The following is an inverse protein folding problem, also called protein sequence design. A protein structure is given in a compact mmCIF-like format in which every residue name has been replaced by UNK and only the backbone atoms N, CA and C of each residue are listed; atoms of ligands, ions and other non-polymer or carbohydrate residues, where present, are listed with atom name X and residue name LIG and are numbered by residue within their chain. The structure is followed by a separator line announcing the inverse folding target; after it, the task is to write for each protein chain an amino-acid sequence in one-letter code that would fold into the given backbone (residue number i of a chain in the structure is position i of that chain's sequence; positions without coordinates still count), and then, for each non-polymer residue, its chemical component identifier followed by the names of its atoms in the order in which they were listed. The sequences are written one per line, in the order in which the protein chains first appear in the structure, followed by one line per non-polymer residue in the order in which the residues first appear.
data_IF_222489215574
#
_entry.id   IF_222489215574
#
_cell.length_a   1.000
_cell.length_b   1.000
_cell.length_c   1.000
_cell.angle_alpha   90.00
_cell.angle_beta   90.00
_cell.angle_gamma   90.00
#
_symmetry.space_group_name_H-M   'P 1'
#
loop_
_entity.id
_entity.type
_entity.pdbx_description
1 polymer ?
#
# COMPACT_ATOMS: atom_id res chain seq x y z
N UNK A 1 -13.26 0.70 -14.04
CA UNK A 1 -12.34 1.25 -13.57
C UNK A 1 -12.18 0.74 -11.83
N UNK A 2 -10.78 1.34 -11.50
CA UNK A 2 -10.26 0.92 -10.21
C UNK A 2 -11.13 0.37 -9.31
N UNK A 3 -12.30 1.23 -9.04
CA UNK A 3 -12.95 1.31 -8.21
C UNK A 3 -14.46 0.24 -7.92
N UNK A 4 -14.16 -0.77 -9.23
CA UNK A 4 -14.37 -1.77 -9.89
C UNK A 4 -13.85 -3.11 -9.78
N UNK A 5 -12.38 -3.18 -9.57
CA UNK A 5 -11.39 -4.34 -9.16
C UNK A 5 -11.85 -5.11 -7.57
N UNK A 6 -11.47 -5.73 -7.40
CA UNK A 6 -11.96 -7.09 -6.25
C UNK A 6 -10.62 -6.42 -5.58
N UNK A 7 -9.33 -6.22 -5.87
CA UNK A 7 -8.53 -5.94 -4.92
C UNK A 7 -8.04 -4.71 -4.67
N UNK A 8 -7.74 -4.51 -3.40
CA UNK A 8 -7.36 -3.05 -2.79
C UNK A 8 -6.13 -2.27 -3.98
N UNK A 9 -6.35 -1.02 -4.01
CA UNK A 9 -5.26 -0.31 -4.72
C UNK A 9 -5.28 1.74 -4.72
N UNK A 10 -4.65 1.96 -4.56
CA UNK A 10 -4.37 3.19 -4.16
C UNK A 10 -5.44 4.37 -4.89
N UNK A 11 -5.44 4.09 -6.48
CA UNK A 11 -6.98 4.58 -6.79
C UNK A 11 -7.95 4.13 -6.71
N UNK A 12 -8.11 2.89 -6.50
CA UNK A 12 -9.25 2.29 -6.26
C UNK A 12 -9.91 2.96 -4.80
N UNK A 13 -9.07 3.06 -4.13
CA UNK A 13 -9.59 3.71 -2.63
C UNK A 13 -10.17 5.31 -2.97
N UNK A 14 -9.48 5.78 -3.75
CA UNK A 14 -9.65 7.38 -3.92
C UNK A 14 -11.08 7.38 -4.71
N UNK A 15 -11.26 6.46 -5.51
CA UNK A 15 -12.39 6.34 -6.46
C UNK A 15 -13.69 5.51 -5.95
N UNK A 16 -13.41 5.02 -4.73
CA UNK A 16 -14.65 5.07 -3.83
C UNK A 16 -15.54 5.81 -2.77
N UNK A 17 -14.23 6.93 -2.55
CA UNK A 17 -14.57 8.04 -1.88
C UNK A 17 -15.64 9.09 -2.76
N UNK A 18 -16.33 9.36 -1.64
CA UNK A 18 -17.55 10.65 -2.42
C UNK A 18 -16.93 12.16 -2.67
N UNK A 19 -16.03 12.46 -1.98
CA UNK A 19 -15.10 13.63 -2.07
C UNK A 19 -13.72 13.63 -2.21
N UNK A 20 -13.16 13.87 -3.89
CA UNK A 20 -12.16 13.91 -4.12
C UNK A 20 -11.84 14.50 -5.69
N UNK A 21 -10.41 14.75 -5.57
CA UNK A 21 -10.17 15.78 -6.79
C UNK A 21 -9.97 14.83 -8.07
N UNK A 22 -10.41 15.68 -9.00
CA UNK A 22 -10.70 14.91 -10.16
C UNK A 22 -10.01 14.81 -11.38
N UNK A 23 -8.44 15.76 -10.96
CA UNK A 23 -6.98 15.52 -11.36
C UNK A 23 -5.99 14.96 -10.60
N UNK A 24 -5.88 13.47 -10.69
CA UNK A 24 -5.22 13.09 -10.00
C UNK A 24 -3.91 12.61 -10.56
N UNK A 25 -2.67 12.85 -9.92
CA UNK A 25 -1.52 12.75 -9.76
C UNK A 25 -0.60 11.98 -8.39
N UNK A 26 -0.02 11.04 -8.58
CA UNK A 26 0.52 10.86 -7.33
C UNK A 26 0.96 12.06 -6.78
N UNK A 27 1.56 12.21 -5.54
CA UNK A 27 1.97 12.82 -5.09
C UNK A 27 1.55 14.68 -5.09
N UNK A 28 0.60 14.68 -5.64
CA UNK A 28 0.18 16.10 -5.99
C UNK A 28 0.16 16.65 -4.74
N UNK A 29 0.60 17.84 -4.08
CA UNK A 29 0.51 18.67 -3.13
C UNK A 29 -0.85 19.55 -3.21
N UNK A 30 -1.03 19.89 -4.64
CA UNK A 30 -2.43 20.79 -5.05
C UNK A 30 -3.51 20.63 -4.55
N UNK A 31 -4.72 21.26 -4.02
CA UNK A 31 -5.45 21.57 -3.33
C UNK A 31 -6.15 22.30 -4.61
N UNK A 32 -7.37 21.97 -4.77
CA UNK A 32 -8.57 22.52 -5.90
C UNK A 32 -9.75 22.68 -5.15
N UNK A 33 -10.11 24.32 -4.37
CA UNK A 33 -10.95 24.02 -3.57
C UNK A 33 -12.25 23.93 -4.05
N UNK A 34 -12.73 24.07 -5.46
CA UNK A 34 -14.03 23.45 -6.12
C UNK A 34 -14.47 21.81 -5.58
N UNK A 35 -13.24 21.10 -5.81
CA UNK A 35 -13.42 19.64 -5.44
C UNK A 35 -13.47 19.55 -4.31
N UNK A 36 -13.54 20.66 -2.79
CA UNK A 36 -14.01 20.30 -1.66
C UNK A 36 -14.77 20.86 -0.55
N UNK A 37 -15.60 21.73 -1.89
CA UNK A 37 -16.97 22.53 -1.43
C UNK A 37 -18.42 22.08 -0.77
N UNK A 38 -18.26 20.56 -1.46
CA UNK A 38 -19.65 20.08 -1.14
C UNK A 38 -19.28 18.78 -0.07
N UNK A 39 -18.39 19.45 1.10
CA UNK A 39 -18.21 18.25 2.02
C UNK A 39 -19.37 18.45 3.44
N UNK A 40 -19.94 18.01 3.52
CA UNK A 40 -21.36 17.60 4.11
C UNK A 40 -20.72 16.48 5.35
N UNK A 41 -22.02 16.68 6.50
CA UNK A 41 -21.63 15.47 7.45
C UNK A 41 -21.46 13.92 6.68
N UNK A 42 -20.98 13.65 7.47
CA UNK A 42 -20.38 12.58 7.05
C UNK A 42 -19.61 11.97 5.53
N UNK A 43 -19.37 13.26 4.78
CA UNK A 43 -19.19 12.91 3.54
C UNK A 43 -17.28 12.00 3.84
N UNK A 44 -17.51 11.50 3.18
CA UNK A 44 -15.62 10.11 3.07
C UNK A 44 -15.04 10.91 1.85
N UNK A 45 -13.77 11.67 2.36
CA UNK A 45 -12.77 13.13 1.57
C UNK A 45 -11.69 12.30 0.81
N UNK A 46 -11.12 12.10 0.25
CA UNK A 46 -9.55 11.61 -0.16
C UNK A 46 -9.15 12.86 0.05
N UNK A 47 -7.60 13.07 0.51
CA UNK A 47 -6.71 13.96 0.08
C UNK A 47 -5.24 12.92 -0.59
N UNK A 48 -4.77 13.46 -1.03
CA UNK A 48 -3.00 12.93 -0.99
C UNK A 48 -2.34 13.14 -0.05
N UNK A 49 -1.74 12.61 0.27
CA UNK A 49 -0.81 12.90 1.35
C UNK A 49 0.18 13.86 1.29
N UNK A 50 0.54 14.10 -0.01
CA UNK A 50 1.56 15.12 0.01
C UNK A 50 0.61 16.46 0.12
N UNK A 51 -0.85 16.30 -0.05
CA UNK A 51 -1.20 17.65 0.14
C UNK A 51 -1.99 18.17 1.33
N UNK A 52 -1.93 17.16 2.33
CA UNK A 52 -2.86 17.27 3.72
C UNK A 52 -2.29 18.31 4.64
N UNK A 53 -1.40 18.47 4.21
CA UNK A 53 -0.59 20.41 5.02
C UNK A 53 -2.07 21.14 4.47
N UNK A 54 -1.88 20.90 2.91
CA UNK A 54 -2.52 22.39 2.14
C UNK A 54 -4.19 22.41 2.92
N UNK A 55 -4.74 20.60 2.41
CA UNK A 55 -5.84 20.96 3.26
C UNK A 55 -6.57 21.36 4.59
N UNK A 56 -5.69 21.19 5.39
CA UNK A 56 -5.56 21.79 6.64
C UNK A 56 -5.69 22.98 7.17
N UNK A 57 -4.69 23.39 5.84
CA UNK A 57 -4.71 25.36 6.04
C UNK A 57 -5.83 25.60 5.05
N UNK A 58 -6.52 25.06 4.07
CA UNK A 58 -7.35 26.07 3.28
C UNK A 58 -8.66 25.38 3.22
N UNK A 59 -8.77 23.98 3.11
CA UNK A 59 -10.22 23.65 3.21
C UNK A 59 -10.79 23.44 4.58
N UNK A 60 -9.77 22.60 5.94
CA UNK A 60 -10.69 22.49 6.78
C UNK A 60 -11.17 23.74 7.46
N UNK A 61 -10.74 24.69 7.52
CA UNK A 61 -11.46 26.12 8.00
C UNK A 61 -12.82 27.02 7.61
N UNK A 62 -13.33 26.02 6.41
CA UNK A 62 -14.14 26.62 5.71
C UNK A 62 -14.88 25.21 6.19
N UNK A 63 -14.73 24.44 6.87
CA UNK A 63 -15.77 23.07 7.25
C UNK A 63 -16.68 23.21 8.31
N UNK A 64 -18.03 23.04 8.34
CA UNK A 64 -18.65 22.92 9.51
C UNK A 64 -19.28 21.58 9.78
N UNK A 65 -19.02 20.73 9.62
CA UNK A 65 -19.78 18.95 9.29
C UNK A 65 -18.52 18.75 9.82
N UNK A 66 -18.44 17.38 10.19
CA UNK A 66 -17.96 16.16 10.60
C UNK A 66 -17.80 15.18 9.55
N UNK A 67 -16.49 14.66 9.09
CA UNK A 67 -16.35 14.01 7.90
C UNK A 67 -14.97 12.81 8.35
N UNK A 68 -14.83 11.95 7.57
CA UNK A 68 -14.09 11.17 7.42
C UNK A 68 -13.13 11.15 6.40
N UNK A 69 -11.69 11.55 6.77
CA UNK A 69 -10.24 11.49 5.96
C UNK A 69 -9.61 9.91 5.53
N UNK A 70 -9.62 10.22 4.08
CA UNK A 70 -8.97 9.02 3.46
C UNK A 70 -7.74 9.48 2.58
N UNK A 71 -6.52 9.27 3.10
CA UNK A 71 -5.20 9.73 2.14
C UNK A 71 -4.29 8.90 1.70
N UNK A 72 -3.80 8.73 0.68
CA UNK A 72 -2.91 8.04 0.17
C UNK A 72 -1.84 9.00 -1.31
N UNK A 73 -1.77 7.61 -2.01
CA UNK A 73 -1.33 8.20 -3.54
C UNK A 73 -0.13 8.87 -3.65
N UNK A 74 0.68 8.72 -2.48
CA UNK A 74 2.02 9.24 -2.16
C UNK A 74 2.82 8.69 -1.16
N UNK A 75 4.47 8.49 -1.79
CA UNK A 75 5.65 8.50 -0.95
C UNK A 75 5.55 8.95 0.32
N UNK A 76 5.33 9.95 0.41
CA UNK A 76 5.57 10.58 2.37
C UNK A 76 5.19 9.99 3.06
N UNK A 77 5.76 10.31 4.05
CA UNK A 77 5.33 9.61 5.37
C UNK A 77 4.28 9.79 6.00
N UNK A 78 3.51 9.74 6.53
CA UNK A 78 2.41 10.42 7.82
C UNK A 78 2.94 10.31 9.07
N UNK A 79 2.88 11.44 10.27
CA UNK A 79 2.84 12.83 10.09
C UNK A 79 4.71 13.06 9.52
N UNK A 80 5.47 12.33 9.60
CA UNK A 80 6.91 12.69 9.76
C UNK A 80 7.36 13.54 8.13
N UNK A 81 6.92 13.68 7.55
CA UNK A 81 7.50 14.23 6.00
C UNK A 81 6.26 15.62 5.38
N UNK A 82 5.73 15.44 6.17
CA UNK A 82 4.49 16.69 5.98
C UNK A 82 3.96 17.47 7.18
N UNK A 83 3.79 17.37 8.49
CA UNK A 83 3.17 18.14 9.58
C UNK A 83 4.45 17.93 10.53
N UNK A 84 4.12 18.59 11.07
CA UNK A 84 5.19 18.59 12.87
C UNK A 84 3.91 17.78 13.77
N UNK A 85 4.47 17.24 14.72
CA UNK A 85 4.31 16.47 15.69
C UNK A 85 3.01 17.38 16.08
N UNK A 86 2.77 18.59 16.64
CA UNK A 86 1.68 19.62 17.07
C UNK A 86 0.93 19.94 15.75
N UNK A 87 0.96 20.23 14.67
CA UNK A 87 0.05 20.11 13.81
C UNK A 87 -0.68 18.95 13.71
N UNK A 88 0.21 17.60 13.82
CA UNK A 88 -0.93 16.23 13.57
C UNK A 88 -1.49 15.95 14.73
N UNK A 89 -0.98 16.04 15.97
CA UNK A 89 -1.96 16.44 17.08
C UNK A 89 -2.89 17.48 17.21
N UNK A 90 -2.92 18.46 16.46
CA UNK A 90 -3.80 19.29 16.81
C UNK A 90 -5.27 19.04 15.55
N UNK A 91 -4.81 18.60 14.60
CA UNK A 91 -5.32 17.83 13.47
C UNK A 91 -6.63 16.89 14.29
N UNK A 92 -5.55 15.61 15.38
CA UNK A 92 -6.48 14.15 15.12
C UNK A 92 -7.53 14.86 16.61
N UNK A 93 -7.34 16.08 17.00
CA UNK A 93 -8.57 16.67 18.36
C UNK A 93 -9.44 17.33 17.43
N UNK A 94 -9.41 17.71 16.51
CA UNK A 94 -10.34 18.85 15.78
C UNK A 94 -11.59 17.66 15.89
N UNK A 95 -12.34 18.65 16.07
CA UNK A 95 -13.93 17.75 15.97
C UNK A 95 -14.89 17.34 14.99
N UNK A 96 -14.20 18.13 13.87
CA UNK A 96 -14.94 17.94 12.77
C UNK A 96 -14.29 16.58 12.13
N UNK A 97 -12.89 15.99 12.89
CA UNK A 97 -12.33 14.74 11.93
C UNK A 97 -13.16 13.55 12.79
N UNK A 98 -13.70 12.74 12.00
CA UNK A 98 -14.26 12.15 13.00
C UNK A 98 -13.30 10.31 12.54
N UNK A 99 -12.95 10.64 11.65
CA UNK A 99 -11.66 9.13 11.80
C UNK A 99 -11.21 9.73 10.17
N UNK A 100 -9.53 9.02 10.19
CA UNK A 100 -8.24 9.31 9.23
C UNK A 100 -8.03 8.23 9.06
N UNK A 101 -8.50 7.06 7.49
CA UNK A 101 -7.52 6.09 7.39
C UNK A 101 -6.27 6.75 6.28
N UNK A 102 -5.32 6.21 6.60
CA UNK A 102 -4.00 6.74 6.02
C UNK A 102 -2.73 5.94 5.44
N UNK A 103 -2.86 6.19 4.44
CA UNK A 103 -1.01 5.27 3.83
C UNK A 103 -0.14 5.66 4.41
N UNK A 104 1.03 4.85 4.31
CA UNK A 104 2.09 5.45 5.08
C UNK A 104 2.22 6.35 6.46
N UNK A 105 1.41 5.85 7.15
CA UNK A 105 1.10 6.27 8.46
C UNK A 105 1.89 5.92 9.55
N UNK A 106 3.40 6.62 10.13
CA UNK A 106 4.40 6.18 10.58
C UNK A 106 4.09 6.90 11.79
N UNK A 107 3.26 6.47 12.74
CA UNK A 107 3.25 6.53 14.15
C UNK A 107 3.72 5.30 15.17
N UNK A 108 4.01 5.30 16.14
CA UNK A 108 4.51 4.49 17.21
C UNK A 108 3.25 3.76 17.89
N UNK A 109 3.08 2.24 16.87
CA UNK A 109 1.97 1.02 17.70
C UNK A 109 1.46 1.45 19.06
N UNK A 110 1.95 1.88 20.10
CA UNK A 110 1.29 2.43 21.17
C UNK A 110 0.69 3.65 21.66
N UNK A 111 1.02 4.41 20.53
CA UNK A 111 0.45 5.75 20.14
C UNK A 111 -0.59 5.79 18.94
N UNK A 112 -0.97 5.47 18.44
CA UNK A 112 -1.91 4.95 17.50
C UNK A 112 -3.06 5.47 18.14
N UNK A 113 -3.77 7.25 17.81
CA UNK A 113 -5.04 7.62 18.37
C UNK A 113 -6.10 7.17 17.91
N UNK A 114 -6.81 7.25 18.14
CA UNK A 114 -8.74 6.35 18.11
C UNK A 114 -8.90 6.70 17.06
N UNK A 115 -8.72 7.51 16.26
CA UNK A 115 -9.49 8.46 14.78
C UNK A 115 -8.43 8.19 13.96
N UNK A 116 -7.69 7.40 13.80
CA UNK A 116 -6.35 6.48 13.18
C UNK A 116 -6.25 5.28 12.78
N UNK A 117 -6.00 4.70 11.59
CA UNK A 117 -6.22 3.59 11.21
C UNK A 117 -5.24 3.56 10.00
N UNK A 118 -4.70 2.67 10.02
CA UNK A 118 -3.53 2.39 8.80
C UNK A 118 -4.26 1.36 7.68
N UNK A 119 -3.70 2.74 6.66
CA UNK A 119 -4.75 2.18 5.08
C UNK A 119 -2.98 1.42 3.86
N UNK A 120 -3.36 0.52 3.53
CA UNK A 120 -3.04 -0.23 2.39
C UNK A 120 -2.36 0.65 1.29
N UNK A 121 -1.27 0.68 0.55
CA UNK A 121 -1.62 1.34 -1.02
C UNK A 121 -2.02 0.32 -2.06
N UNK A 122 -1.57 -0.79 -1.64
CA UNK A 122 -2.36 -2.20 -2.50
C UNK A 122 -1.67 -2.25 -3.55
N UNK A 123 -2.48 -2.31 -4.82
CA UNK A 123 -2.25 -2.81 -6.11
C UNK A 123 -1.80 -1.50 -6.88
N UNK A 124 -0.70 -1.73 -7.76
CA UNK A 124 -0.27 -0.30 -9.01
C UNK A 124 -1.33 -0.67 -10.15
N UNK A 125 -2.54 -0.49 -10.28
CA UNK A 125 -3.09 -0.20 -11.63
C UNK A 125 -3.42 0.67 -12.55
N UNK A 126 -2.51 2.01 -11.75
CA UNK A 126 -2.63 3.24 -12.57
C UNK A 126 -1.14 3.08 -13.29
N UNK A 127 -0.51 3.36 -12.84
CA UNK A 127 0.90 3.07 -13.69
C UNK A 127 0.39 2.99 -15.12
N UNK A 128 0.04 1.97 -15.52
CA UNK A 128 0.31 1.42 -16.79
C UNK A 128 -1.46 1.40 -17.54
N UNK A 129 -2.43 1.98 -16.75
CA UNK A 129 -3.51 2.16 -17.55
C UNK A 129 -3.82 3.78 -17.39
N UNK A 130 -2.75 4.91 -16.82
CA UNK A 130 -3.07 6.36 -17.42
C UNK A 130 -2.31 6.70 -18.96
N UNK A 131 -3.15 7.61 -20.03
CA UNK A 131 -3.36 7.44 -21.03
C UNK A 131 -1.85 8.18 -21.11
N UNK A 132 -1.00 7.67 -22.71
CA UNK A 132 0.18 8.14 -23.25
C UNK A 132 1.01 7.81 -22.18
N UNK A 133 0.88 6.64 -21.15
CA UNK A 133 1.96 6.73 -20.31
C UNK A 133 3.03 5.20 -20.93
N UNK A 134 4.12 5.23 -21.44
CA UNK A 134 4.90 4.25 -22.21
C UNK A 134 5.83 4.04 -20.64
N UNK A 135 5.41 2.70 -20.22
CA UNK A 135 5.95 2.43 -18.64
C UNK A 135 6.30 0.85 -19.26
N UNK A 136 7.86 0.65 -19.26
CA UNK A 136 8.40 -0.50 -19.08
C UNK A 136 7.66 -2.05 -18.73
N UNK A 137 6.83 -1.72 -17.44
CA UNK A 137 6.08 -2.97 -17.19
C UNK A 137 4.64 -3.19 -17.97
N UNK A 138 4.53 -2.64 -19.58
CA UNK A 138 3.38 -2.76 -20.38
C UNK A 138 3.00 -2.02 -21.38
N UNK A 139 2.23 -2.33 -22.22
CA UNK A 139 1.51 -1.27 -22.50
C UNK A 139 0.34 -0.72 -21.78
N UNK A 140 -0.50 0.24 -21.89
CA UNK A 140 -1.49 0.68 -21.81
C UNK A 140 -2.27 -0.59 -21.15
N UNK A 141 -3.07 -0.40 -20.39
CA UNK A 141 -3.99 -1.35 -20.15
C UNK A 141 -5.59 -1.03 -18.93
N UNK A 142 -6.45 -1.48 -18.79
CA UNK A 142 -7.46 -0.87 -18.15
C UNK A 142 -7.01 -1.71 -16.80
N UNK A 143 -7.24 -1.22 -15.33
CA UNK A 143 -6.96 -1.47 -14.23
C UNK A 143 -8.26 -3.01 -14.25
N UNK A 144 -9.50 -3.78 -14.74
CA UNK A 144 -10.19 -4.26 -14.48
C UNK A 144 -9.50 -5.71 -15.77
N UNK A 145 -8.69 -5.04 -16.56
CA UNK A 145 -7.98 -6.08 -17.63
C UNK A 145 -6.13 -6.69 -16.82
N UNK A 146 -5.84 -5.72 -15.84
CA UNK A 146 -4.93 -6.15 -15.65
C UNK A 146 -4.99 -6.93 -13.96
N UNK A 147 -6.02 -6.54 -13.30
CA UNK A 147 -6.42 -7.96 -12.53
C UNK A 147 -7.25 -8.68 -12.76
N UNK A 148 -7.96 -9.31 -14.16
CA UNK A 148 -8.05 -10.43 -14.72
C UNK A 148 -6.94 -11.15 -14.58
N UNK A 149 -5.73 -10.74 -15.17
CA UNK A 149 -4.64 -11.30 -15.25
C UNK A 149 -3.77 -11.77 -14.23
N UNK A 150 -4.26 -10.77 -12.89
CA UNK A 150 -3.88 -11.24 -11.70
C UNK A 150 -4.26 -12.23 -11.25
N UNK A 151 -5.80 -12.73 -11.54
CA UNK A 151 -6.91 -13.60 -11.25
C UNK A 151 -6.49 -15.00 -12.05
N UNK A 152 -6.50 -15.22 -13.39
CA UNK A 152 -5.85 -16.00 -13.95
C UNK A 152 -3.92 -16.97 -13.85
N UNK A 153 -3.34 -15.68 -13.12
CA UNK A 153 -1.77 -15.80 -12.91
C UNK A 153 -2.15 -17.00 -11.46
N UNK A 154 -3.32 -16.44 -10.33
CA UNK A 154 -3.53 -17.07 -9.43
C UNK A 154 -3.98 -18.26 -9.44
N UNK A 155 -5.20 -18.49 -10.57
CA UNK A 155 -5.69 -19.44 -10.83
C UNK A 155 -4.54 -20.74 -11.57
N UNK A 156 -3.41 -20.56 -12.35
CA UNK A 156 -2.35 -21.56 -12.75
C UNK A 156 -1.49 -21.60 -11.55
N UNK A 157 -1.36 -20.57 -10.35
CA UNK A 157 -0.36 -20.91 -9.16
C UNK A 157 -0.81 -21.91 -8.59
N UNK A 158 -2.17 -22.16 -8.37
CA UNK A 158 -3.17 -23.19 -7.47
C UNK A 158 -2.68 -25.07 -8.30
N UNK A 159 -2.38 -25.11 -9.17
CA UNK A 159 -1.51 -26.38 -9.84
C UNK A 159 -0.19 -26.51 -9.68
N UNK A 160 0.23 -25.42 -9.23
CA UNK A 160 1.92 -25.60 -8.97
C UNK A 160 2.19 -26.87 -7.63
N UNK A 161 2.50 -27.92 -8.20
CA UNK A 161 3.25 -28.59 -7.50
C UNK A 161 4.07 -28.39 -6.37
N UNK A 162 4.66 -27.19 -6.76
CA UNK A 162 5.48 -27.23 -6.36
C UNK A 162 6.33 -25.93 -6.61
N UNK A 163 6.59 -24.60 -5.36
CA UNK A 163 7.11 -23.61 -5.51
C UNK A 163 8.70 -23.85 -5.15
N UNK A 164 9.65 -22.64 -5.62
CA UNK A 164 10.61 -22.22 -5.16
C UNK A 164 10.80 -22.29 -3.79
N UNK A 165 11.51 -22.31 -3.17
CA UNK A 165 11.92 -22.16 -1.45
C UNK A 165 12.97 -21.07 -1.39
N UNK A 166 13.01 -20.47 -2.05
CA UNK A 166 13.64 -19.06 -2.24
C UNK A 166 12.26 -17.70 -2.20
N UNK A 167 12.92 -16.44 -1.85
CA UNK A 167 12.48 -15.11 -2.01
C UNK A 167 13.24 -14.75 -2.96
N UNK A 168 11.78 -14.47 -3.99
CA UNK A 168 12.07 -13.57 -5.38
C UNK A 168 12.06 -12.30 -5.29
N UNK A 169 12.91 -11.47 -6.11
CA UNK A 169 13.38 -9.96 -6.17
C UNK A 169 13.51 -9.68 -7.22
N UNK A 170 12.88 -8.72 -7.11
CA UNK A 170 13.11 -7.81 -9.15
C UNK A 170 12.51 -6.40 -8.77
N UNK A 171 13.09 -5.81 -7.48
CA UNK A 171 12.84 -4.46 -7.22
C UNK A 171 14.47 -3.53 -8.31
N UNK A 172 14.04 -2.08 -8.33
CA UNK A 172 15.02 -1.25 -8.57
C UNK A 172 16.10 -1.06 -7.99
N UNK A 173 17.21 -1.47 -7.96
CA UNK A 173 18.37 -0.90 -7.42
C UNK A 173 18.51 0.33 -7.38
N UNK A 174 17.79 1.25 -8.15
CA UNK A 174 18.08 2.99 -8.22
C UNK A 174 17.65 3.46 -7.12
N UNK A 175 18.21 4.56 -6.08
CA UNK A 175 18.45 5.31 -5.06
C UNK A 175 18.17 6.58 -5.40
N UNK A 176 17.18 6.96 -6.32
CA UNK A 176 16.52 8.43 -6.87
C UNK A 176 15.97 9.50 -5.90
N UNK A 177 16.31 10.70 -5.11
CA UNK A 177 15.21 11.15 -4.96
C UNK A 177 14.62 10.49 -3.21
N UNK A 178 13.16 10.54 -2.99
CA UNK A 178 12.84 9.97 -1.50
C UNK A 178 12.98 8.85 -1.70
N UNK A 179 13.65 8.19 -2.52
CA UNK A 179 14.00 6.22 -2.49
C UNK A 179 14.88 6.49 -2.08
N UNK A 180 16.22 7.16 -1.60
CA UNK A 180 17.33 7.50 -0.57
C UNK A 180 17.11 6.78 0.48
N UNK A 181 15.52 6.90 1.09
CA UNK A 181 15.17 6.50 2.37
C UNK A 181 14.94 4.59 2.35
N UNK A 182 14.63 4.33 1.19
CA UNK A 182 15.02 2.98 1.17
C UNK A 182 15.78 1.68 1.59
N UNK A 183 15.52 1.08 2.08
CA UNK A 183 16.58 -0.21 2.27
C UNK A 183 16.53 -1.11 1.58
N UNK A 184 16.50 -0.87 0.27
CA UNK A 184 16.90 -2.01 -1.14
C UNK A 184 18.36 -2.31 -1.28
N UNK A 185 19.55 -1.63 -0.55
CA UNK A 185 20.50 -1.74 -0.86
C UNK A 185 21.08 -2.81 0.37
N UNK A 186 20.64 -2.44 1.80
CA UNK A 186 20.87 -3.19 2.48
C UNK A 186 20.84 -4.27 2.51
N UNK A 187 18.91 -4.47 1.91
CA UNK A 187 18.57 -5.93 1.97
C UNK A 187 19.75 -6.61 0.83
N UNK A 188 19.77 -6.20 -0.56
CA UNK A 188 20.94 -6.79 -1.05
C UNK A 188 22.26 -7.04 -0.40
N UNK A 189 22.79 -6.72 0.38
CA UNK A 189 24.21 -6.93 0.84
C UNK A 189 24.23 -7.40 2.36
N UNK A 190 22.86 -7.92 2.79
CA UNK A 190 22.92 -8.80 3.94
C UNK A 190 22.19 -9.73 3.66
N UNK A 191 21.11 -9.97 2.52
CA UNK A 191 20.47 -11.11 2.79
C UNK A 191 21.71 -12.55 2.12
N UNK A 192 21.48 -13.50 2.54
CA UNK A 192 22.60 -14.81 2.37
C UNK A 192 22.05 -15.13 0.41
N UNK A 193 22.95 -15.71 0.03
CA UNK A 193 22.37 -15.82 -1.65
C UNK A 193 22.15 -16.85 -1.75
N UNK A 194 22.09 -17.67 -0.95
CA UNK A 194 21.20 -18.93 -0.98
C UNK A 194 19.77 -18.57 -0.77
N UNK A 195 19.12 -17.48 0.13
CA UNK A 195 17.79 -17.21 0.38
C UNK A 195 17.28 -16.44 -0.78
N UNK A 196 18.01 -16.05 -1.79
CA UNK A 196 16.86 -14.88 -2.67
C UNK A 196 17.68 -15.34 -4.08
N UNK A 197 16.49 -15.23 -4.83
CA UNK A 197 16.72 -15.31 -6.50
C UNK A 197 16.37 -13.40 -6.75
N UNK A 198 17.35 -13.22 -7.50
CA UNK A 198 17.09 -11.59 -8.20
C UNK A 198 17.17 -12.40 -9.56
N UNK A 199 15.70 -11.06 -9.98
CA UNK A 199 15.46 -11.30 -11.26
C UNK A 199 16.46 -10.69 -12.24
N UNK A 200 17.11 -10.87 -12.86
CA UNK A 200 18.29 -10.76 -13.62
C UNK A 200 18.61 -9.61 -14.85
N UNK A 201 16.59 -9.67 -15.45
CA UNK A 201 16.71 -8.67 -16.13
C UNK A 201 15.33 -8.02 -15.99
N UNK A 202 14.86 -6.87 -16.52
CA UNK A 202 13.96 -6.08 -16.40
C UNK A 202 12.88 -7.09 -17.05
N UNK A 203 11.75 -7.46 -16.26
CA UNK A 203 10.34 -7.80 -16.93
C UNK A 203 8.96 -7.26 -17.09
N UNK A 204 8.16 -7.14 -17.58
CA UNK A 204 6.84 -6.67 -18.11
C UNK A 204 6.57 -7.00 -16.88
N UNK A 205 5.04 -6.53 -16.30
CA UNK A 205 4.58 -7.28 -15.15
C UNK A 205 3.38 -8.20 -15.20
N UNK A 206 3.07 -8.67 -16.18
CA UNK A 206 2.82 -10.57 -16.73
C UNK A 206 3.77 -11.33 -16.12
N UNK A 207 5.02 -11.26 -16.86
CA UNK A 207 6.20 -11.85 -16.82
C UNK A 207 6.28 -11.57 -15.21
N UNK A 208 6.81 -10.49 -14.31
CA UNK A 208 6.53 -10.44 -13.33
C UNK A 208 5.91 -11.27 -12.37
N UNK A 209 4.62 -11.38 -12.44
CA UNK A 209 3.59 -11.55 -11.85
C UNK A 209 3.75 -13.45 -11.73
N UNK A 210 4.12 -13.58 -13.31
CA UNK A 210 3.88 -15.50 -13.79
C UNK A 210 5.66 -15.67 -13.25
N UNK A 211 6.62 -15.32 -12.86
CA UNK A 211 8.09 -15.19 -12.11
C UNK A 211 7.77 -15.24 -10.62
N UNK A 212 6.99 -14.45 -9.85
CA UNK A 212 6.95 -14.19 -8.49
C UNK A 212 6.47 -15.35 -8.17
N UNK A 213 5.13 -15.89 -8.79
CA UNK A 213 4.19 -16.97 -8.12
C UNK A 213 4.87 -18.59 -8.36
N UNK A 214 5.85 -18.22 -8.43
CA UNK A 214 6.63 -19.90 -8.46
C UNK A 214 7.55 -20.03 -7.24
N UNK A 215 7.55 -18.43 -6.52
CA UNK A 215 8.50 -18.69 -5.15
C UNK A 215 7.33 -18.61 -4.18
N UNK A 216 8.07 -19.17 -3.12
CA UNK A 216 7.41 -18.72 -1.42
C UNK A 216 6.98 -17.76 -1.18
N UNK A 217 8.15 -16.82 -1.16
CA UNK A 217 8.42 -15.55 -0.36
C UNK A 217 8.75 -14.27 -1.45
N UNK A 218 8.39 -13.37 -1.84
CA UNK A 218 8.93 -12.14 -2.53
C UNK A 218 9.59 -11.12 -1.20
N UNK A 219 10.77 -10.91 -1.50
CA UNK A 219 11.40 -9.88 -0.82
C UNK A 219 10.69 -8.30 -1.26
N UNK A 220 10.25 -7.72 0.08
CA UNK A 220 9.64 -6.08 -0.40
C UNK A 220 10.32 -5.57 0.42
N UNK A 221 11.52 -4.87 0.14
CA UNK A 221 11.91 -3.62 0.92
C UNK A 221 11.27 -2.33 0.57
N UNK A 222 11.49 -1.62 1.33
CA UNK A 222 10.72 -0.44 1.10
C UNK A 222 11.62 0.27 0.36
N UNK A 223 10.95 1.40 -0.74
CA UNK A 223 10.85 2.14 -1.86
C UNK A 223 11.22 3.90 -1.33
N UNK A 224 10.41 4.17 -2.06
CA UNK A 224 10.00 5.56 -2.05
C UNK A 224 9.12 5.97 -0.34
N UNK A 225 8.45 5.27 -0.56
CA UNK A 225 7.11 5.02 1.03
C UNK A 225 7.50 3.80 1.43
N UNK A 226 7.04 3.36 2.53
CA UNK A 226 7.13 2.27 3.47
C UNK A 226 6.08 1.47 3.09
N UNK A 227 5.18 1.52 2.52
CA UNK A 227 4.65 0.29 1.87
C UNK A 227 4.94 0.36 0.24
N UNK A 228 4.95 -0.74 -0.10
CA UNK A 228 5.27 -0.93 -1.37
C UNK A 228 4.14 -1.44 -2.40
N UNK A 229 3.62 -1.79 -3.22
CA UNK A 229 2.53 -2.31 -4.03
C UNK A 229 3.10 -3.99 -4.19
N UNK A 230 4.91 -3.83 -4.06
CA UNK A 230 5.09 -5.47 -4.19
C UNK A 230 4.55 -6.17 -3.08
N UNK A 231 4.56 -5.75 -1.64
CA UNK A 231 3.93 -6.68 -1.10
C UNK A 231 2.62 -7.41 -1.19
N UNK A 232 2.07 -5.89 -1.49
CA UNK A 232 0.38 -6.55 -1.85
C UNK A 232 0.56 -7.34 -2.93
N UNK A 233 0.96 -6.92 -3.95
CA UNK A 233 0.54 -8.27 -5.24
C UNK A 233 1.49 -9.26 -4.65
N UNK A 234 2.29 -9.87 -4.01
CA UNK A 234 2.83 -10.64 -3.25
C UNK A 234 1.91 -11.62 -2.51
N UNK A 235 1.04 -11.28 -1.69
CA UNK A 235 -0.05 -11.11 -0.68
C UNK A 235 -1.20 -11.55 -1.76
N UNK A 236 -1.43 -10.96 -2.80
CA UNK A 236 -2.37 -11.39 -4.03
C UNK A 236 -1.92 -12.89 -4.51
N UNK A 237 -0.67 -12.93 -4.75
CA UNK A 237 -0.26 -14.15 -6.16
C UNK A 237 -0.05 -15.51 -4.87
N UNK A 238 -0.57 -15.17 -3.61
CA UNK A 238 -0.57 -16.79 -2.49
C UNK A 238 1.24 -16.60 -2.32
N UNK A 239 2.13 -15.84 -2.32
CA UNK A 239 3.24 -15.68 -1.80
C UNK A 239 3.36 -14.82 -0.39
N UNK A 240 4.56 -14.85 0.63
CA UNK A 240 4.76 -14.39 1.67
C UNK A 240 5.74 -13.47 1.51
N UNK A 241 5.12 -12.07 1.22
CA UNK A 241 6.34 -10.91 1.35
C UNK A 241 7.07 -11.08 2.70
N UNK A 242 8.04 -10.50 2.89
CA UNK A 242 9.35 -10.59 3.75
C UNK A 242 9.45 -8.93 3.63
N UNK A 243 9.02 -7.87 5.03
CA UNK A 243 9.52 -6.77 5.23
C UNK A 243 10.33 -6.34 6.32
N UNK A 244 10.91 -5.81 6.21
CA UNK A 244 12.17 -4.75 7.61
C UNK A 244 10.63 -3.95 8.56
N UNK A 245 10.81 -5.03 9.67
CA UNK A 245 10.09 -3.97 11.04
C UNK A 245 9.87 -2.95 10.74
N UNK A 246 8.44 -1.80 10.72
CA UNK A 246 8.70 -0.39 10.97
C UNK A 246 7.48 -0.48 11.76
N UNK A 247 7.00 1.23 12.46
CA UNK A 247 5.52 1.65 12.37
C UNK A 247 4.45 1.05 11.51
N UNK A 248 4.80 0.28 10.04
CA UNK A 248 3.87 -0.25 9.74
C UNK A 248 3.54 -1.68 10.00
N UNK A 249 4.21 -2.35 10.56
CA UNK A 249 3.79 -3.38 11.48
C UNK A 249 2.39 -3.81 11.67
N UNK A 250 1.30 -3.15 11.99
CA UNK A 250 0.08 -3.02 12.31
C UNK A 250 -0.79 -3.44 11.46
N UNK A 251 -0.74 -2.95 10.33
CA UNK A 251 -1.00 -2.66 8.88
C UNK A 251 -0.99 -4.36 8.41
N UNK A 252 -0.28 -4.82 8.76
CA UNK A 252 0.08 -6.82 8.66
C UNK A 252 -0.41 -7.72 9.48
N UNK A 253 -1.24 -7.23 10.14
CA UNK A 253 -1.23 -7.88 11.59
C UNK A 253 -2.22 -8.81 10.90
N UNK A 254 -2.62 -10.50 11.32
CA UNK A 254 -3.23 -11.15 10.38
C UNK A 254 -3.17 -11.49 9.36
N UNK A 255 -1.83 -10.71 8.37
CA UNK A 255 -1.73 -11.60 6.82
C UNK A 255 -0.72 -12.45 7.06
N UNK A 256 -0.53 -13.10 6.03
CA UNK A 256 0.77 -13.94 6.15
C UNK A 256 2.15 -13.20 4.72
N UNK A 257 2.91 -11.86 6.16
CA UNK A 257 3.71 -11.18 6.18
C UNK A 257 4.79 -11.57 7.32
N UNK A 258 6.08 -12.38 6.79
CA UNK A 258 7.45 -12.42 7.16
C UNK A 258 7.84 -10.57 7.61
N UNK A 259 7.86 -10.84 8.95
CA UNK A 259 8.01 -9.27 8.94
C UNK A 259 9.48 -9.87 9.86
N UNK A 260 10.59 -9.38 9.59
CA UNK A 260 12.31 -9.34 9.78
C UNK A 260 12.74 -7.92 10.39
N UNK A 261 13.56 -8.01 12.31
CA UNK A 261 14.12 -7.03 12.49
C UNK A 261 15.16 -6.25 11.56
N UNK A 262 16.30 -7.33 11.04
CA UNK A 262 17.31 -7.16 10.38
C UNK A 262 17.30 -8.29 8.71
N UNK A 263 17.65 -7.20 7.69
CA UNK A 263 17.91 -8.24 6.59
C UNK A 263 18.85 -9.39 6.98
N UNK A 264 19.35 -9.24 7.73
CA UNK A 264 20.66 -10.44 8.10
C UNK A 264 20.28 -11.69 9.13
N UNK A 265 19.31 -11.31 9.39
CA UNK A 265 17.69 -12.80 9.90
C UNK A 265 17.20 -13.61 8.93
N UNK A 266 17.47 -13.09 8.09
CA UNK A 266 16.90 -13.89 6.71
C UNK A 266 17.99 -15.06 6.79
N UNK A 267 17.08 -16.20 6.88
CA UNK A 267 18.34 -17.52 6.63
C UNK A 267 17.44 -18.98 6.20
N UNK A 268 17.93 -19.62 5.56
CA UNK A 268 16.95 -21.19 5.37
C UNK A 268 15.94 -21.63 6.13
N UNK A 269 16.78 -21.85 7.68
CA UNK A 269 16.30 -22.30 8.37
C UNK A 269 14.78 -21.18 8.95
N UNK A 270 15.49 -20.04 9.30
CA UNK A 270 13.80 -18.99 9.32
C UNK A 270 12.90 -18.88 7.95
N UNK A 271 13.01 -19.32 6.60
CA UNK A 271 12.02 -19.11 5.62
C UNK A 271 11.42 -20.61 6.12
N UNK A 272 11.83 -22.13 6.35
CA UNK A 272 11.09 -22.77 6.34
C UNK A 272 10.29 -23.36 7.49
N UNK A 273 10.84 -22.60 8.70
CA UNK A 273 10.18 -22.20 9.85
C UNK A 273 8.91 -21.65 9.66
N UNK A 274 8.64 -20.28 9.33
CA UNK A 274 7.89 -19.28 8.83
C UNK A 274 7.07 -20.08 8.06
N UNK A 275 7.06 -20.72 6.72
CA UNK A 275 6.58 -21.55 6.19
C UNK A 275 6.15 -22.52 6.70
N UNK A 276 6.12 -23.59 7.67
CA UNK A 276 5.49 -24.41 8.40
C UNK A 276 4.81 -24.03 9.56
N UNK A 277 4.85 -22.75 9.58
CA UNK A 277 4.29 -21.62 10.83
C UNK A 277 2.91 -21.41 9.93
N UNK A 278 3.27 -20.82 8.90
CA UNK A 278 2.29 -19.95 8.14
C UNK A 278 1.40 -20.70 7.01
N UNK A 279 1.82 -22.22 6.99
CA UNK A 279 1.09 -23.30 6.45
C UNK A 279 -0.19 -23.80 7.07
N UNK A 280 -0.10 -23.74 8.51
CA UNK A 280 -1.07 -24.02 9.07
C UNK A 280 -2.22 -23.17 10.07
N UNK A 281 -1.76 -22.03 9.77
CA UNK A 281 -2.16 -20.33 10.26
C UNK A 281 -3.27 -20.25 9.47
N UNK A 282 -4.75 -20.03 9.95
CA UNK A 282 -5.61 -19.04 9.22
C UNK A 282 -5.30 -17.75 9.43
N UNK A 283 -5.19 -17.06 8.21
CA UNK A 283 -5.07 -15.58 7.58
C UNK A 283 -6.29 -15.44 7.49
N UNK A 284 -6.53 -13.91 7.90
CA UNK A 284 -7.63 -12.87 8.05
C UNK A 284 -7.21 -11.81 6.50
N UNK A 285 -7.33 -12.14 5.38
CA UNK A 285 -7.25 -11.63 4.15
C UNK A 285 -8.12 -10.72 3.42
N UNK A 286 -9.06 -10.24 4.06
CA UNK A 286 -10.18 -9.04 4.48
C UNK A 286 -9.35 -7.91 3.61
N UNK A 287 -8.22 -7.28 4.16
CA UNK A 287 -7.74 -6.72 4.15
C UNK A 287 -6.88 -6.18 2.63
N UNK A 288 -7.05 -7.22 2.06
CA UNK A 288 -7.04 -7.33 0.43
C UNK A 288 -8.19 -7.16 -0.36
N UNK A 289 -9.01 -6.84 0.14
CA UNK A 289 -10.28 -6.85 -0.80
C UNK A 289 -10.44 -4.96 -0.69
N UNK A 290 -10.89 -4.15 -1.65
CA UNK A 290 -11.49 -3.31 -1.78
C UNK A 290 -13.15 -2.52 -1.15
N UNK A 291 -13.71 -3.63 -0.87
CA UNK A 291 -15.05 -3.98 -0.47
C UNK A 291 -14.38 -3.90 1.42
N UNK A 292 -13.64 -3.93 1.27
CA UNK A 292 -13.58 -4.47 3.14
C UNK A 292 -13.17 -2.68 3.77
N UNK A 293 -12.24 -2.10 3.03
CA UNK A 293 -12.11 -0.63 3.13
C UNK A 293 -13.08 -0.07 3.31
N UNK A 294 -14.17 -0.03 2.11
CA UNK A 294 -15.55 0.78 1.60
C UNK A 294 -16.71 0.48 2.75
N UNK A 295 -16.50 -1.03 2.94
CA UNK A 295 -17.48 -0.73 4.33
C UNK A 295 -16.51 -0.20 5.60
N UNK A 296 -15.76 -0.07 6.11
CA UNK A 296 -15.08 0.55 6.88
C UNK A 296 -15.06 1.97 7.58
N UNK A 297 -15.08 2.87 5.68
CA UNK A 297 -14.97 3.96 5.38
C UNK A 297 -17.04 4.30 5.54
N UNK A 298 -17.60 3.64 5.27
CA UNK A 298 -18.96 3.96 5.56
C UNK A 298 -19.35 3.76 6.66
N UNK A 299 -18.80 2.62 7.42
CA UNK A 299 -19.40 2.57 9.27
C UNK A 299 -18.79 3.74 10.20
N UNK A 300 -17.39 4.32 9.81
CA UNK A 300 -17.37 5.57 10.21
C UNK A 300 -17.87 6.75 9.57
N UNK A 301 -18.25 6.59 8.90
CA UNK A 301 -19.66 7.91 8.27
C UNK A 301 -20.58 7.64 8.98
N UNK A 302 -20.87 6.55 8.86
CA UNK A 302 -22.36 6.69 10.10
C UNK A 302 -22.32 7.17 11.35
N UNK A 303 -21.18 7.68 11.93
CA UNK A 303 -21.37 7.84 13.02
C UNK A 303 -21.07 9.32 13.18
N UNK A 304 -20.61 9.96 12.19
CA UNK A 304 -20.79 11.15 12.36
C UNK A 304 -22.18 12.27 12.26
#
# INVERSE_FOLDING_TARGET
MENECIFVSSRGILKSTNIHTVQFSSSNPLILLDDYKNITKGSIVYVCNSAIKNFIQTVLPTLKDTFVLVSGDSDVSVPDDILSITEFNSFLEDPRLQHWFCQNLVVPTNSIHRKLSHLPIGLDYHTISSPGNQHPWGLHELPTVQEKQLLEQLEKNKTLQQKVFLAYSNFHHAIWGIGQRGDRQEAVNKIPKDCVYYEPNFTSRDVAWAHQSQFHYVLSPKGGGYDCHRTWEALCLGCIPIVKSSNLDPLYTNLPVLIVKDWSDISQTLLKETYETFSKTRFNMRTLYLSHWVARFKEESAKC
#
